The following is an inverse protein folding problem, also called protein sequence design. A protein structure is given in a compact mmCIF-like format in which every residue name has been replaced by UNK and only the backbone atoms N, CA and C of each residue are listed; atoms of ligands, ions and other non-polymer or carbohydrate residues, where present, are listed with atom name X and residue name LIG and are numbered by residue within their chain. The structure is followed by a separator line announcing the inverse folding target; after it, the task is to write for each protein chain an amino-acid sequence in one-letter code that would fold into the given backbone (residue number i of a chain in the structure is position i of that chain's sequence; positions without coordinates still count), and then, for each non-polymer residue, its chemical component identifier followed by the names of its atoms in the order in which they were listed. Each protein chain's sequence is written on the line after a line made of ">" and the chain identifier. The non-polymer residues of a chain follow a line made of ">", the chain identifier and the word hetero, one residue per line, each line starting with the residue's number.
data_IF_861690903088
#
_entry.id   IF_861690903088
#
_cell.length_a   1.000
_cell.length_b   1.000
_cell.length_c   1.000
_cell.angle_alpha   90.00
_cell.angle_beta   90.00
_cell.angle_gamma   90.00
#
_symmetry.space_group_name_H-M   'P 1'
#
loop_
_entity.id
_entity.type
_entity.pdbx_description
1 polymer ?
#
# COMPACT_ATOMS: atom_id res chain seq x y z
N UNK A 1 2.12 18.16 0.26
CA UNK A 1 1.70 16.58 -0.52
C UNK A 1 0.37 17.25 -0.30
N UNK A 2 -0.64 16.74 0.24
CA UNK A 2 -2.30 16.80 0.67
C UNK A 2 -2.64 18.42 0.37
N UNK A 3 -2.25 19.79 0.46
CA UNK A 3 -2.56 20.87 0.04
C UNK A 3 -2.69 21.03 -1.18
N UNK A 4 -2.40 19.82 -2.47
CA UNK A 4 -2.51 20.47 -3.66
C UNK A 4 -3.86 19.86 -4.15
N UNK A 5 -4.91 19.12 -2.98
CA UNK A 5 -6.11 18.45 -3.30
C UNK A 5 -7.02 19.08 -2.55
N UNK A 6 -6.76 19.14 -1.04
CA UNK A 6 -7.73 19.84 0.13
C UNK A 6 -7.00 21.04 0.76
N UNK A 7 -8.46 21.62 0.93
CA UNK A 7 -8.25 22.95 1.52
C UNK A 7 -7.63 23.33 2.61
N UNK A 8 -7.06 24.19 3.05
CA UNK A 8 -6.02 23.97 4.86
C UNK A 8 -7.49 23.40 5.90
N UNK A 9 -8.64 24.09 5.84
CA UNK A 9 -10.01 23.23 6.36
C UNK A 9 -10.33 21.97 6.93
N UNK A 10 -10.05 21.40 5.14
CA UNK A 10 -10.70 19.91 5.03
C UNK A 10 -9.35 19.17 5.37
N UNK A 11 -7.93 19.24 5.57
CA UNK A 11 -6.74 18.38 6.15
C UNK A 11 -7.11 18.17 7.51
N UNK A 12 -7.68 19.03 8.85
CA UNK A 12 -7.95 17.88 10.06
C UNK A 12 -9.35 17.00 10.24
N UNK A 13 -10.09 17.33 9.07
CA UNK A 13 -11.48 16.14 8.53
C UNK A 13 -10.69 15.13 7.78
N UNK A 14 -9.75 15.64 6.78
CA UNK A 14 -9.19 14.10 5.85
C UNK A 14 -8.20 13.27 7.21
N UNK A 15 -8.07 13.80 7.89
CA UNK A 15 -6.70 12.91 8.79
C UNK A 15 -7.62 12.23 9.59
N UNK A 16 -8.74 12.39 10.18
CA UNK A 16 -9.57 11.85 11.03
C UNK A 16 -10.62 10.62 10.29
N UNK A 17 -11.15 11.22 9.01
CA UNK A 17 -11.33 9.64 7.89
C UNK A 17 -10.08 9.06 7.51
N UNK A 18 -8.88 9.34 7.79
CA UNK A 18 -8.21 8.65 7.72
C UNK A 18 -7.83 7.65 8.78
N UNK A 19 -7.86 8.20 9.78
CA UNK A 19 -7.62 7.15 11.24
C UNK A 19 -8.89 5.99 10.61
N UNK A 20 -10.29 6.87 11.02
CA UNK A 20 -11.37 6.29 11.16
C UNK A 20 -11.44 4.96 10.26
N UNK A 21 -11.52 5.41 9.12
CA UNK A 21 -11.76 4.47 8.06
C UNK A 21 -10.28 3.17 7.16
N UNK A 22 -9.59 3.38 8.32
CA UNK A 22 -8.20 3.23 7.82
C UNK A 22 -7.29 3.53 6.42
N UNK A 23 -7.38 4.55 5.99
CA UNK A 23 -7.26 4.94 4.41
C UNK A 23 -5.65 5.39 4.77
N UNK A 24 -5.16 4.86 3.42
CA UNK A 24 -3.90 4.47 3.23
C UNK A 24 -3.65 5.44 1.93
N UNK A 25 -2.82 6.72 2.12
CA UNK A 25 -2.13 7.48 0.70
C UNK A 25 -0.88 6.23 0.32
N UNK A 26 -1.38 6.09 -1.16
CA UNK A 26 0.59 5.60 -1.63
C UNK A 26 0.42 6.17 -3.06
N UNK A 27 1.08 5.39 -3.99
CA UNK A 27 1.38 5.87 -5.19
C UNK A 27 2.29 6.81 -6.01
N UNK A 28 2.26 7.33 -6.63
CA UNK A 28 3.35 8.72 -6.99
C UNK A 28 3.39 10.06 -6.37
N UNK A 29 2.27 10.13 -5.86
CA UNK A 29 2.12 11.06 -4.77
C UNK A 29 2.73 10.89 -3.70
N UNK A 30 3.16 9.97 -2.75
CA UNK A 30 3.82 9.50 -1.99
C UNK A 30 5.51 9.46 -2.22
N UNK A 31 5.51 8.96 -3.72
CA UNK A 31 7.01 9.03 -4.09
C UNK A 31 7.48 10.18 -4.16
N UNK A 32 6.99 11.27 -4.86
CA UNK A 32 7.33 12.60 -5.01
C UNK A 32 7.58 13.20 -3.20
N UNK A 33 6.62 12.62 -1.71
CA UNK A 33 6.77 12.89 -0.77
C UNK A 33 8.09 12.95 -0.30
N UNK A 34 8.46 11.45 -0.62
CA UNK A 34 9.94 11.03 0.18
C UNK A 34 11.40 11.63 -0.79
N UNK A 35 10.86 11.96 -2.05
CA UNK A 35 11.91 12.84 -2.85
C UNK A 35 12.14 14.52 -3.09
N UNK A 36 10.71 15.04 -2.57
CA UNK A 36 11.32 16.60 -3.24
C UNK A 36 10.73 16.50 -4.61
N UNK A 37 10.59 15.58 -5.02
CA UNK A 37 10.52 15.81 -6.71
C UNK A 37 8.99 16.49 -7.14
N UNK A 38 8.75 16.67 -7.95
CA UNK A 38 7.18 17.42 -8.38
C UNK A 38 6.71 16.84 -10.03
N UNK A 39 5.54 16.67 -9.88
CA UNK A 39 4.97 16.51 -11.22
C UNK A 39 3.79 16.38 -11.21
N UNK A 40 3.11 15.90 -12.29
CA UNK A 40 1.57 15.82 -12.35
C UNK A 40 1.25 14.25 -11.84
N UNK A 41 0.12 14.07 -10.93
CA UNK A 41 -0.51 12.75 -10.67
C UNK A 41 -1.57 13.34 -9.87
N UNK A 42 -2.05 12.01 -9.73
CA UNK A 42 -3.25 11.75 -8.79
C UNK A 42 -3.33 11.47 -7.61
N UNK A 43 -4.41 12.24 -6.59
CA UNK A 43 -4.05 11.34 -5.43
C UNK A 43 -4.45 9.69 -4.94
N UNK A 44 -4.05 8.71 -4.53
CA UNK A 44 -4.56 7.74 -4.33
C UNK A 44 -4.86 6.95 -3.32
N UNK A 45 -6.05 7.11 -2.87
CA UNK A 45 -6.22 6.12 -1.82
C UNK A 45 -7.09 4.92 -1.32
N UNK A 46 -6.12 4.29 -0.82
CA UNK A 46 -6.29 2.77 -0.21
C UNK A 46 -7.13 2.80 0.96
N UNK A 47 -8.49 1.95 0.59
CA UNK A 47 -9.79 1.84 1.90
C UNK A 47 -10.31 0.28 1.56
N UNK A 48 -10.05 -0.16 2.54
CA UNK A 48 -11.22 -1.60 2.88
C UNK A 48 -12.21 -1.30 2.43
N UNK A 49 -13.20 -2.51 1.67
CA UNK A 49 -14.10 -2.21 1.28
C UNK A 49 -15.72 -2.05 2.41
N UNK A 50 -15.41 -2.44 3.49
CA UNK A 50 -16.13 -1.73 4.70
C UNK A 50 -16.00 -0.19 4.83
N UNK A 51 -15.43 0.06 4.32
CA UNK A 51 -14.78 2.05 4.84
C UNK A 51 -15.25 2.76 3.87
N UNK A 52 -15.41 1.99 2.63
CA UNK A 52 -15.44 3.05 1.33
C UNK A 52 -16.31 4.00 1.31
N UNK A 53 -17.81 3.53 1.91
CA UNK A 53 -18.74 4.47 1.55
C UNK A 53 -18.32 6.18 2.16
N UNK A 54 -17.85 5.27 3.80
CA UNK A 54 -17.32 6.94 4.31
C UNK A 54 -16.55 7.71 3.74
N UNK A 55 -15.45 6.76 3.19
CA UNK A 55 -13.62 7.86 2.75
C UNK A 55 -14.66 8.32 1.48
N UNK A 56 -15.47 7.79 0.25
CA UNK A 56 -16.25 8.55 -0.42
C UNK A 56 -17.09 9.45 -0.36
N UNK A 57 -18.10 9.30 0.64
CA UNK A 57 -18.79 10.47 1.51
C UNK A 57 -17.80 12.17 1.88
N UNK A 58 -16.67 11.17 2.60
CA UNK A 58 -15.90 12.84 2.56
C UNK A 58 -15.91 13.13 1.50
N UNK A 59 -15.09 12.51 0.49
CA UNK A 59 -14.71 13.23 -0.64
C UNK A 59 -15.60 14.46 -1.19
N UNK A 60 -16.85 13.87 -1.12
CA UNK A 60 -17.94 14.30 -1.87
C UNK A 60 -17.99 15.78 -1.26
N UNK A 61 -18.33 15.54 0.42
CA UNK A 61 -18.31 16.66 1.31
C UNK A 61 -17.69 17.82 0.96
N UNK A 62 -16.27 17.30 0.52
CA UNK A 62 -15.22 18.43 0.54
C UNK A 62 -15.39 18.62 -1.65
N UNK A 63 -16.00 18.55 -1.81
CA UNK A 63 -16.70 19.14 -3.19
C UNK A 63 -16.17 18.50 -4.36
N UNK A 64 -15.57 17.21 -4.11
CA UNK A 64 -15.56 16.40 -5.23
C UNK A 64 -16.49 15.14 -5.91
N UNK A 65 -16.79 15.69 -6.80
CA UNK A 65 -17.48 14.43 -7.65
C UNK A 65 -17.13 13.68 -8.25
N UNK A 66 -18.28 12.07 -7.49
CA UNK A 66 -18.01 10.75 -8.73
C UNK A 66 -17.84 10.68 -9.90
N UNK A 67 -17.05 10.64 -10.74
CA UNK A 67 -16.31 10.38 -12.20
C UNK A 67 -16.15 8.92 -12.49
N UNK A 68 -17.29 8.10 -12.74
CA UNK A 68 -17.33 7.02 -13.02
C UNK A 68 -16.86 6.62 -14.62
N UNK A 69 -16.10 5.25 -14.43
CA UNK A 69 -15.73 5.33 -16.20
C UNK A 69 -16.72 4.23 -16.81
N UNK A 70 -16.12 3.96 -17.76
CA UNK A 70 -17.25 2.73 -18.42
C UNK A 70 -17.60 1.80 -18.01
N UNK A 71 -19.00 1.56 -18.05
CA UNK A 71 -19.10 0.37 -17.43
C UNK A 71 -19.43 0.53 -15.28
N UNK A 72 -18.78 1.40 -15.09
CA UNK A 72 -19.41 1.96 -13.75
C UNK A 72 -20.36 2.34 -13.72
N UNK A 73 -21.42 1.95 -12.08
CA UNK A 73 -22.60 2.20 -12.19
C UNK A 73 -22.44 3.96 -11.74
N UNK A 74 -23.42 4.79 -12.09
CA UNK A 74 -23.22 6.05 -12.43
C UNK A 74 -23.27 7.05 -10.90
N UNK A 75 -24.17 6.47 -9.94
CA UNK A 75 -24.14 6.49 -8.46
C UNK A 75 -22.86 6.18 -7.63
N UNK A 76 -22.62 6.74 -6.65
CA UNK A 76 -21.36 6.66 -5.66
C UNK A 76 -21.99 5.38 -4.69
N UNK A 77 -23.11 5.38 -4.09
CA UNK A 77 -23.87 4.77 -2.99
C UNK A 77 -24.18 3.81 -3.94
N UNK A 78 -24.59 3.35 -4.63
CA UNK A 78 -25.27 2.14 -5.66
C UNK A 78 -23.75 1.10 -6.15
N UNK A 79 -22.60 1.73 -6.32
CA UNK A 79 -21.65 1.40 -6.44
C UNK A 79 -20.83 0.72 -5.39
N UNK A 80 -20.61 1.47 -4.51
CA UNK A 80 -19.77 1.11 -3.34
C UNK A 80 -20.73 0.23 -2.53
N UNK A 81 -22.26 0.02 -2.37
CA UNK A 81 -22.89 -1.22 -1.66
C UNK A 81 -22.81 -2.22 -2.59
N UNK A 82 -22.94 -2.38 -4.41
CA UNK A 82 -22.67 -3.59 -5.00
C UNK A 82 -21.48 -3.98 -4.82
N UNK A 83 -20.03 -3.71 -4.76
CA UNK A 83 -18.95 -4.03 -4.19
C UNK A 83 -18.72 -4.52 -2.91
N UNK A 84 -19.86 -4.10 -1.89
CA UNK A 84 -19.64 -4.65 -0.43
C UNK A 84 -20.70 -5.62 -0.26
N UNK A 85 -21.39 -5.83 -1.37
CA UNK A 85 -22.64 -6.99 -1.08
C UNK A 85 -21.88 -8.58 -2.16
N UNK A 86 -20.98 -7.99 -3.26
CA UNK A 86 -20.73 -9.20 -3.77
C UNK A 86 -19.58 -10.11 -3.48
N UNK A 87 -19.68 -11.29 -3.61
CA UNK A 87 -18.68 -12.28 -2.56
C UNK A 87 -17.31 -12.52 -3.09
N UNK A 88 -16.36 -12.81 -2.29
CA UNK A 88 -15.09 -12.41 -2.51
C UNK A 88 -14.72 -13.11 -4.08
N UNK A 89 -15.24 -14.25 -4.41
CA UNK A 89 -14.64 -15.35 -5.30
C UNK A 89 -14.90 -15.24 -7.04
N UNK A 90 -15.97 -13.99 -7.07
CA UNK A 90 -15.09 -13.80 -8.86
C UNK A 90 -14.61 -12.57 -9.07
N UNK A 91 -13.20 -12.98 -9.45
CA UNK A 91 -12.33 -12.45 -9.73
C UNK A 91 -12.37 -12.10 -11.62
N UNK A 92 -12.91 -12.46 -12.13
CA UNK A 92 -13.48 -12.42 -13.68
C UNK A 92 -14.22 -10.99 -14.28
N UNK A 93 -14.01 -10.08 -13.28
CA UNK A 93 -14.64 -8.48 -14.07
C UNK A 93 -13.82 -7.73 -13.31
N UNK A 94 -12.72 -7.64 -12.59
CA UNK A 94 -11.85 -6.48 -12.15
C UNK A 94 -10.35 -6.27 -13.22
N UNK A 95 -10.01 -5.10 -13.49
CA UNK A 95 -9.17 -4.74 -14.74
C UNK A 95 -8.08 -4.96 -14.00
N UNK A 96 -8.19 -5.75 -12.82
CA UNK A 96 -6.77 -5.92 -11.78
C UNK A 96 -6.56 -7.40 -11.01
N UNK A 97 -6.86 -8.28 -11.95
CA UNK A 97 -7.07 -10.33 -11.42
C UNK A 97 -6.01 -9.85 -10.37
N UNK A 98 -6.35 -11.08 -9.14
CA UNK A 98 -5.01 -10.85 -7.95
C UNK A 98 -4.25 -9.98 -7.72
N UNK A 99 -5.08 -8.95 -7.81
CA UNK A 99 -3.86 -7.70 -7.43
C UNK A 99 -5.00 -7.09 -6.19
N UNK A 100 -5.79 -8.03 -5.26
CA UNK A 100 -6.64 -7.42 -4.23
C UNK A 100 -7.11 -6.24 -4.18
N UNK A 101 -7.36 -5.63 -5.30
CA UNK A 101 -8.19 -4.55 -5.40
C UNK A 101 -9.37 -4.95 -6.06
N UNK A 102 -10.56 -4.84 -5.32
CA UNK A 102 -12.28 -4.57 -5.78
C UNK A 102 -12.81 -3.64 -7.10
N UNK A 103 -12.13 -2.43 -6.86
CA UNK A 103 -12.70 -1.26 -7.62
C UNK A 103 -12.01 0.04 -7.44
N UNK A 104 -11.69 0.88 -8.60
CA UNK A 104 -11.01 2.35 -8.44
C UNK A 104 -12.31 3.32 -8.90
N UNK A 105 -12.62 3.73 -7.60
CA UNK A 105 -13.51 5.19 -8.14
C UNK A 105 -12.77 6.22 -8.44
N UNK A 106 -12.84 7.25 -9.34
CA UNK A 106 -12.39 8.17 -9.87
C UNK A 106 -13.36 9.28 -8.70
N UNK A 107 -12.72 10.40 -8.14
CA UNK A 107 -13.43 11.48 -7.66
C UNK A 107 -12.62 12.74 -8.60
N UNK A 108 -13.36 14.02 -8.64
CA UNK A 108 -12.61 15.54 -9.76
C UNK A 108 -13.18 16.00 -8.98
N UNK A 109 -12.57 17.66 -8.66
CA UNK A 109 -12.73 18.54 -8.43
C UNK A 109 -12.02 19.92 -9.35
N UNK A 110 -12.33 20.05 -10.09
CA UNK A 110 -12.05 20.97 -11.38
C UNK A 110 -10.84 20.25 -11.93
N UNK A 111 -9.54 20.24 -11.92
CA UNK A 111 -8.02 19.82 -12.52
C UNK A 111 -7.74 18.63 -11.41
N UNK A 112 -8.06 18.96 -10.41
CA UNK A 112 -8.08 17.65 -8.95
C UNK A 112 -8.70 16.68 -9.50
N UNK A 113 -7.75 15.31 -9.13
CA UNK A 113 -8.24 14.04 -9.31
C UNK A 113 -7.77 13.20 -8.47
N UNK A 114 -8.81 12.30 -7.39
CA UNK A 114 -8.97 11.43 -6.60
C UNK A 114 -9.02 10.37 -6.84
N UNK A 115 -8.21 9.25 -6.81
CA UNK A 115 -8.60 7.57 -6.88
C UNK A 115 -8.61 6.96 -5.44
N UNK A 116 -10.02 6.60 -5.55
CA UNK A 116 -10.69 5.83 -4.42
C UNK A 116 -10.61 4.62 -4.65
N UNK A 117 -9.37 3.26 -3.77
CA UNK A 117 -9.18 2.16 -4.38
C UNK A 117 -9.42 1.41 -3.64
N UNK A 118 -10.70 0.59 -3.74
CA UNK A 118 -11.05 -0.18 -2.94
C UNK A 118 -10.21 -1.51 -2.73
N UNK A 119 -9.96 -1.59 -1.53
CA UNK A 119 -8.99 -3.09 -1.30
C UNK A 119 -10.03 -4.30 -0.67
N UNK A 120 -9.73 -5.22 -1.29
CA UNK A 120 -10.51 -6.41 -0.87
C UNK A 120 -10.02 -7.69 0.49
N UNK A 121 -8.67 -6.93 0.82
CA UNK A 121 -7.99 -7.77 1.82
C UNK A 121 -7.08 -6.66 2.68
N UNK A 122 -6.25 -7.14 2.23
CA UNK A 122 -5.09 -6.08 2.92
C UNK A 122 -4.29 -4.96 2.37
N UNK A 123 -4.41 -3.85 2.51
CA UNK A 123 -4.00 -2.37 1.67
C UNK A 123 -2.39 -3.07 1.12
N UNK A 124 -1.61 -3.90 2.57
CA UNK A 124 -0.06 -3.56 2.43
C UNK A 124 -0.27 -4.40 1.31
N UNK A 125 -0.84 -5.94 0.98
CA UNK A 125 -0.98 -7.01 -0.34
C UNK A 125 -0.66 -5.95 -1.48
N UNK A 126 -1.85 -5.11 -1.44
CA UNK A 126 -2.00 -4.66 -2.87
C UNK A 126 -0.76 -3.44 -3.13
N UNK A 127 0.07 -2.86 -2.08
CA UNK A 127 1.09 -1.84 -1.71
C UNK A 127 2.34 -2.76 -2.72
N UNK A 128 2.45 -4.36 -2.13
CA UNK A 128 3.69 -4.55 -2.66
C UNK A 128 3.31 -5.73 -4.13
N UNK A 129 2.08 -5.73 -4.26
CA UNK A 129 1.66 -5.85 -5.51
C UNK A 129 1.88 -4.57 -6.68
N UNK A 130 2.23 -3.75 -6.73
CA UNK A 130 2.64 -2.86 -7.24
C UNK A 130 3.59 -3.37 -8.66
N UNK A 131 3.75 -2.69 -9.85
CA UNK A 131 4.25 -3.10 -10.71
C UNK A 131 5.90 -3.12 -10.08
N UNK A 132 6.28 -2.23 -9.31
CA UNK A 132 8.25 -1.96 -9.24
C UNK A 132 8.28 -1.01 -7.60
N UNK A 133 8.90 -1.51 -6.72
CA UNK A 133 9.35 -1.21 -5.63
C UNK A 133 9.56 0.48 -5.42
N UNK A 134 10.44 1.23 -6.26
CA UNK A 134 9.83 2.95 -6.03
C UNK A 134 8.46 3.27 -5.65
N UNK A 135 7.89 2.59 -5.89
CA UNK A 135 6.30 3.32 -5.69
C UNK A 135 5.66 2.44 -4.56
N UNK A 136 6.40 1.29 -3.98
CA UNK A 136 6.00 0.68 -2.91
C UNK A 136 6.20 1.72 -1.87
N UNK A 137 5.54 2.75 -1.62
CA UNK A 137 5.76 3.67 -0.03
C UNK A 137 4.22 4.36 0.49
N UNK A 138 3.98 4.32 1.25
CA UNK A 138 2.75 4.77 1.73
C UNK A 138 3.01 5.85 3.05
N UNK A 139 1.61 6.44 3.48
CA UNK A 139 1.34 6.98 4.32
C UNK A 139 -0.07 7.39 5.00
N UNK A 140 -0.34 6.66 5.94
CA UNK A 140 -1.16 6.59 7.05
C UNK A 140 -1.60 8.54 7.84
N UNK A 141 -2.48 8.44 8.62
CA UNK A 141 -2.32 9.51 9.78
C UNK A 141 -1.09 10.05 10.35
N UNK A 142 -0.50 9.16 10.83
CA UNK A 142 0.72 9.31 11.91
C UNK A 142 2.31 9.18 11.55
N UNK A 143 2.04 8.15 10.07
CA UNK A 143 3.49 7.79 9.59
C UNK A 143 3.24 8.09 8.18
N UNK A 144 4.66 8.08 7.41
CA UNK A 144 5.02 7.81 6.03
C UNK A 144 6.06 7.04 5.97
N UNK A 145 5.96 6.06 5.10
CA UNK A 145 6.76 4.48 5.24
C UNK A 145 7.16 4.05 3.91
N UNK A 146 8.37 4.35 3.89
CA UNK A 146 9.52 3.64 2.61
C UNK A 146 9.94 2.25 2.80
N UNK A 147 9.11 1.08 1.79
CA UNK A 147 9.29 -0.48 2.27
C UNK A 147 10.50 -0.36 1.40
N UNK A 148 11.50 0.08 0.58
CA UNK A 148 12.73 0.01 -0.02
C UNK A 148 13.33 1.29 -0.21
N UNK A 149 13.51 2.08 0.60
CA UNK A 149 14.07 2.97 0.79
C UNK A 149 15.69 3.33 0.13
N UNK A 150 16.66 2.44 0.32
CA UNK A 150 17.94 2.65 -0.48
C UNK A 150 17.52 2.65 -1.80
N UNK A 151 17.43 1.41 -1.93
CA UNK A 151 17.03 1.54 -3.54
C UNK A 151 16.19 2.84 -4.19
N UNK A 152 14.72 2.87 -3.55
CA UNK A 152 14.03 3.65 -4.21
C UNK A 152 14.85 5.61 -4.12
N UNK A 153 15.06 5.63 -2.94
CA UNK A 153 15.69 7.36 -2.48
C UNK A 153 17.45 7.43 -2.71
N UNK A 154 17.81 6.25 -2.14
CA UNK A 154 19.42 6.49 -2.91
C UNK A 154 20.09 6.27 -3.55
N UNK A 155 19.91 4.94 -4.84
CA UNK A 155 20.42 4.61 -5.63
C UNK A 155 19.60 4.78 -6.94
N UNK A 156 18.51 5.45 -6.72
CA UNK A 156 17.34 5.66 -7.50
C UNK A 156 16.79 4.59 -8.43
N UNK A 157 17.10 3.20 -7.85
CA UNK A 157 16.71 1.62 -8.66
C UNK A 157 15.70 1.24 -8.08
N UNK A 158 15.00 0.63 -9.31
CA UNK A 158 13.42 -0.03 -8.81
C UNK A 158 13.51 -1.85 -9.28
N UNK A 159 13.18 -2.38 -8.69
CA UNK A 159 13.15 -3.52 -8.80
C UNK A 159 11.59 -4.09 -9.16
N UNK A 160 11.37 -4.37 -10.55
CA UNK A 160 10.17 -4.73 -11.19
C UNK A 160 9.67 -5.72 -10.63
N UNK A 161 8.17 -5.64 -10.18
CA UNK A 161 7.52 -6.70 -9.67
C UNK A 161 6.82 -7.34 -10.34
N UNK A 162 6.53 -7.14 -11.84
CA UNK A 162 5.28 -7.55 -12.56
C UNK A 162 5.95 -9.12 -13.55
N UNK A 163 4.93 -9.77 -13.12
CA UNK A 163 4.97 -11.15 -13.82
C UNK A 163 4.64 -11.27 -15.08
N UNK A 164 3.94 -10.33 -15.93
CA UNK A 164 3.37 -10.35 -17.08
C UNK A 164 3.28 -9.22 -18.30
N UNK A 165 4.15 -9.42 -18.90
CA UNK A 165 4.21 -7.85 -19.39
C UNK A 165 3.16 -7.40 -19.81
N UNK A 166 2.69 -6.30 -20.30
CA UNK A 166 1.33 -5.92 -20.77
C UNK A 166 1.52 -4.52 -21.32
N UNK A 167 0.80 -3.72 -22.28
CA UNK A 167 1.31 -2.08 -22.32
C UNK A 167 0.85 -1.40 -21.37
N UNK A 168 0.28 -1.95 -20.26
CA UNK A 168 0.40 -0.18 -19.32
C UNK A 168 1.22 -0.59 -18.47
N UNK A 169 2.11 -1.87 -17.95
CA UNK A 169 3.10 -1.96 -17.25
C UNK A 169 4.39 -1.34 -18.16
N UNK A 170 4.58 -1.88 -19.52
CA UNK A 170 5.50 -0.54 -20.32
C UNK A 170 5.30 0.39 -20.17
N UNK A 171 4.39 0.91 -19.97
CA UNK A 171 4.31 2.50 -19.50
C UNK A 171 4.41 2.98 -18.56
N UNK A 172 4.26 2.12 -17.31
CA UNK A 172 4.44 2.92 -16.43
C UNK A 172 5.86 2.48 -15.83
N UNK A 173 6.30 1.51 -16.39
CA UNK A 173 7.68 1.28 -15.95
C UNK A 173 8.64 2.73 -16.69
N UNK A 174 8.36 2.73 -17.93
CA UNK A 174 8.75 3.53 -18.66
C UNK A 174 8.75 5.00 -18.41
N UNK A 175 7.60 5.43 -17.68
CA UNK A 175 7.67 6.87 -16.68
C UNK A 175 7.89 7.01 -15.59
N UNK A 176 8.23 5.68 -14.93
CA UNK A 176 9.57 6.11 -13.79
C UNK A 176 10.74 5.62 -13.83
N UNK A 177 11.25 5.44 -15.19
CA UNK A 177 12.60 5.61 -16.21
C UNK A 177 12.92 6.64 -16.26
N UNK A 178 11.71 7.85 -16.72
CA UNK A 178 11.79 9.14 -17.23
C UNK A 178 12.31 9.73 -16.30
N UNK A 179 11.59 9.51 -14.89
CA UNK A 179 11.70 10.21 -13.95
C UNK A 179 13.02 9.63 -13.13
N UNK A 180 13.91 9.13 -13.45
CA UNK A 180 15.10 8.92 -13.65
C UNK A 180 15.37 7.70 -12.34
N UNK A 181 14.37 6.73 -12.31
CA UNK A 181 14.90 4.96 -11.39
C UNK A 181 15.29 4.03 -12.78
N UNK A 182 16.51 3.93 -12.63
CA UNK A 182 16.95 2.56 -13.26
C UNK A 182 16.07 1.37 -12.86
N UNK A 183 15.20 0.52 -13.76
CA UNK A 183 14.52 -0.69 -13.62
C UNK A 183 15.31 -1.78 -13.52
N UNK A 184 14.90 -2.34 -12.55
CA UNK A 184 15.87 -3.47 -12.57
C UNK A 184 14.83 -5.12 -13.04
N UNK A 185 15.47 -6.23 -13.28
CA UNK A 185 14.29 -7.05 -13.75
C UNK A 185 15.00 -8.14 -12.56
N UNK A 186 16.24 -8.07 -11.91
CA UNK A 186 16.27 -8.77 -10.95
C UNK A 186 17.22 -8.04 -10.04
N UNK A 187 17.17 -8.25 -8.31
CA UNK A 187 18.16 -7.54 -7.61
C UNK A 187 19.46 -7.47 -8.27
N UNK A 188 20.46 -7.19 -7.89
CA UNK A 188 22.18 -7.40 -7.90
C UNK A 188 22.31 -8.71 -7.35
N UNK A 189 22.92 -9.40 -7.72
CA UNK A 189 23.87 -10.75 -7.07
C UNK A 189 24.32 -10.38 -5.45
N UNK A 190 24.68 -9.74 -5.54
CA UNK A 190 25.26 -9.72 -3.97
C UNK A 190 24.27 -8.71 -3.12
N UNK A 191 23.49 -8.42 -3.95
CA UNK A 191 22.46 -7.44 -2.55
C UNK A 191 21.41 -8.56 -2.27
N UNK A 192 21.11 -9.78 -2.62
CA UNK A 192 20.29 -10.71 -2.93
C UNK A 192 20.60 -11.73 -2.27
N UNK A 193 22.04 -11.66 -2.10
CA UNK A 193 22.71 -12.97 -1.06
C UNK A 193 22.79 -12.03 -0.29
N UNK A 194 22.98 -10.96 0.46
CA UNK A 194 23.32 -10.13 1.46
C UNK A 194 21.89 -10.47 2.39
N UNK A 195 22.28 -10.93 3.84
CA UNK A 195 20.81 -10.19 4.71
C UNK A 195 21.10 -9.40 4.86
N UNK A 196 21.79 -8.01 4.64
CA UNK A 196 22.19 -6.71 4.85
C UNK A 196 21.24 -5.92 4.18
N UNK A 197 20.81 -6.73 3.17
CA UNK A 197 19.71 -6.01 1.72
C UNK A 197 18.73 -5.51 2.13
N UNK A 198 17.70 -4.95 1.28
CA UNK A 198 16.47 -4.86 1.41
C UNK A 198 15.85 -5.25 0.54
N UNK A 199 16.60 -6.09 -0.25
CA UNK A 199 16.53 -6.74 -1.58
C UNK A 199 17.17 -8.15 -1.41
N UNK A 200 17.78 -8.93 -0.42
CA UNK A 200 17.88 -10.13 0.29
C UNK A 200 16.75 -10.87 0.24
N UNK A 201 17.29 -12.27 0.51
CA UNK A 201 16.21 -13.49 0.79
C UNK A 201 16.57 -13.43 2.64
N UNK A 202 15.54 -12.45 2.64
CA UNK A 202 15.05 -11.85 4.58
C UNK A 202 13.73 -11.93 4.24
N UNK A 203 13.06 -12.69 5.66
CA UNK A 203 12.04 -11.85 5.39
C UNK A 203 11.93 -10.55 6.04
N UNK A 204 10.62 -9.58 5.34
CA UNK A 204 10.49 -8.14 5.89
C UNK A 204 9.13 -7.94 6.33
N UNK A 205 8.94 -7.26 7.13
CA UNK A 205 8.20 -6.44 7.72
C UNK A 205 7.98 -5.03 8.08
N UNK A 206 6.58 -4.57 8.33
CA UNK A 206 6.33 -2.95 8.13
C UNK A 206 7.40 -2.44 9.29
N UNK A 207 8.13 -1.72 9.81
CA UNK A 207 9.50 -1.44 10.17
C UNK A 207 10.52 -2.17 10.80
N UNK A 208 11.20 -2.71 9.73
CA UNK A 208 12.31 -3.72 9.93
C UNK A 208 13.28 -2.71 9.72
N UNK A 209 14.26 -2.94 10.13
CA UNK A 209 16.00 -2.16 9.83
C UNK A 209 16.01 -1.80 8.49
N UNK A 210 15.24 -1.90 7.60
CA UNK A 210 15.26 -1.86 6.28
C UNK A 210 14.19 -1.00 5.62
N UNK A 211 12.91 -0.51 6.32
CA UNK A 211 12.12 0.28 6.16
C UNK A 211 12.22 1.98 6.49
N UNK A 212 12.31 2.43 5.92
CA UNK A 212 12.58 4.38 6.23
C UNK A 212 10.72 4.56 6.74
N UNK A 213 11.34 4.76 8.01
CA UNK A 213 9.43 5.00 8.82
C UNK A 213 9.63 6.86 9.34
N UNK A 214 9.31 7.98 8.85
CA UNK A 214 8.89 9.65 9.23
C UNK A 214 7.64 9.53 9.79
N UNK A 215 7.85 10.08 11.14
CA UNK A 215 6.47 9.93 12.03
C UNK A 215 5.84 11.40 11.47
N UNK A 216 4.75 11.69 11.25
CA UNK A 216 3.86 13.04 10.98
C UNK A 216 3.18 13.55 11.83
N UNK A 217 3.28 13.01 13.08
CA UNK A 217 2.66 13.81 14.24
C UNK A 217 3.89 13.97 15.21
N UNK A 218 4.06 15.06 16.14
CA UNK A 218 4.80 15.27 17.45
C UNK A 218 4.65 14.35 18.11
N UNK A 219 3.37 13.48 18.28
CA UNK A 219 3.60 12.27 19.28
C UNK A 219 4.32 10.94 18.62
N UNK A 220 5.41 11.14 19.98
CA UNK A 220 5.99 9.82 19.38
C UNK A 220 5.66 8.60 20.48
N UNK A 221 4.61 7.98 19.96
CA UNK A 221 3.97 6.59 20.26
C UNK A 221 5.85 5.86 20.72
N UNK A 222 5.86 5.20 21.78
CA UNK A 222 7.35 4.48 22.09
C UNK A 222 6.85 3.25 21.04
N UNK A 223 5.63 2.91 20.64
CA UNK A 223 5.72 1.59 20.03
C UNK A 223 5.10 2.08 18.58
N UNK A 224 5.68 2.82 17.56
CA UNK A 224 5.24 3.29 16.02
C UNK A 224 4.40 2.67 15.02
N UNK A 225 4.58 1.29 15.83
CA UNK A 225 3.93 0.16 14.55
C UNK A 225 2.24 0.34 15.68
N UNK A 226 1.88 0.46 16.60
CA UNK A 226 0.61 -0.09 17.52
C UNK A 226 -0.41 1.00 16.73
N UNK A 227 0.36 1.79 15.66
CA UNK A 227 -0.61 3.18 15.51
C UNK A 227 -1.14 2.73 13.74
N UNK A 228 -0.34 1.76 13.03
CA UNK A 228 -0.48 1.05 12.10
C UNK A 228 -1.83 0.41 12.11
N UNK A 229 -2.81 0.04 11.26
CA UNK A 229 -3.79 -0.56 10.74
C UNK A 229 -3.43 -2.03 11.25
N UNK A 230 -3.69 -2.95 12.13
CA UNK A 230 -3.41 -4.22 12.57
C UNK A 230 -2.67 -4.66 11.74
N UNK A 231 -3.55 -5.10 10.42
CA UNK A 231 -3.58 -5.91 9.36
C UNK A 231 -2.37 -5.28 8.28
N UNK A 232 -1.63 -4.45 8.12
CA UNK A 232 -0.42 -3.27 8.19
C UNK A 232 0.39 -4.47 9.16
N UNK A 233 0.38 -4.10 10.00
CA UNK A 233 1.57 -4.43 10.90
C UNK A 233 2.26 -5.50 11.39
N UNK A 234 0.81 -6.73 10.76
CA UNK A 234 1.01 -7.77 11.31
C UNK A 234 1.65 -8.56 9.84
N UNK A 235 1.53 -7.87 8.69
CA UNK A 235 2.19 -8.56 7.90
C UNK A 235 3.70 -8.52 7.22
N UNK A 236 3.90 -9.71 6.34
CA UNK A 236 5.30 -9.87 5.79
C UNK A 236 5.28 -10.29 4.62
N UNK A 237 6.76 -9.85 4.26
CA UNK A 237 7.04 -10.03 2.55
C UNK A 237 8.19 -10.85 2.20
N UNK A 238 8.63 -11.37 1.22
CA UNK A 238 10.41 -11.33 1.06
C UNK A 238 10.41 -11.17 -0.42
N UNK A 239 11.90 -10.58 -1.02
CA UNK A 239 11.92 -11.12 -2.26
C UNK A 239 12.41 -12.19 -2.88
N UNK A 240 11.76 -12.35 -3.79
CA UNK A 240 12.04 -13.43 -4.47
C UNK A 240 12.13 -14.04 -5.89
N UNK A 241 13.20 -14.68 -6.57
CA UNK A 241 13.53 -15.09 -7.76
C UNK A 241 12.75 -15.94 -8.46
N UNK A 242 11.64 -15.49 -9.29
CA UNK A 242 11.22 -16.79 -10.07
C UNK A 242 11.16 -17.10 -11.59
N UNK A 243 11.59 -18.21 -11.54
CA UNK A 243 12.59 -18.73 -13.06
C UNK A 243 13.72 -17.85 -13.31
N UNK A 244 14.00 -18.23 -14.46
CA UNK A 244 15.53 -17.92 -14.79
C UNK A 244 15.85 -16.53 -15.03
N UNK A 245 14.38 -15.24 -15.27
CA UNK A 245 14.43 -14.33 -15.32
C UNK A 245 13.69 -13.10 -14.86
N UNK A 246 13.38 -13.40 -13.58
CA UNK A 246 12.43 -12.40 -13.30
C UNK A 246 12.43 -12.12 -11.24
N UNK A 247 12.22 -11.55 -10.70
CA UNK A 247 11.70 -11.27 -9.36
C UNK A 247 10.43 -11.26 -9.29
N UNK A 248 10.11 -11.62 -8.08
CA UNK A 248 8.54 -11.06 -7.14
C UNK A 248 8.67 -10.87 -5.73
N UNK A 249 7.82 -10.09 -4.91
CA UNK A 249 7.71 -10.12 -3.47
C UNK A 249 6.55 -11.14 -3.04
N UNK A 250 7.24 -11.97 -2.76
CA UNK A 250 5.64 -12.29 -1.86
C UNK A 250 5.27 -11.93 -0.84
N UNK A 251 3.86 -12.05 -0.90
CA UNK A 251 3.16 -11.61 0.16
C UNK A 251 3.03 -12.74 1.55
N UNK A 252 3.09 -11.97 2.73
CA UNK A 252 2.13 -13.70 3.10
C UNK A 252 2.09 -12.80 4.16
N UNK A 253 0.58 -12.86 4.73
CA UNK A 253 -0.49 -12.49 5.55
C UNK A 253 -0.54 -13.03 6.67
N UNK A 254 0.10 -12.80 7.80
CA UNK A 254 0.43 -13.34 9.25
C UNK A 254 -1.02 -13.09 9.89
N UNK A 255 -1.85 -14.25 9.56
CA UNK A 255 -3.09 -14.39 10.78
C UNK A 255 -2.39 -15.79 11.26
N UNK A 256 -2.86 -15.92 12.76
CA UNK A 256 -2.37 -16.88 13.30
C UNK A 256 -2.78 -18.04 12.92
N UNK A 257 -4.50 -18.24 12.14
CA UNK A 257 -4.77 -19.42 11.71
C UNK A 257 -3.90 -19.76 10.65
N UNK A 258 -2.97 -19.21 9.94
CA UNK A 258 -1.99 -19.17 8.95
C UNK A 258 -0.78 -19.46 8.96
N UNK A 259 0.14 -19.56 10.34
CA UNK A 259 1.11 -19.83 10.52
C UNK A 259 1.90 -20.90 10.03
N UNK A 260 2.46 -20.70 8.86
CA UNK A 260 3.35 -21.61 8.54
C UNK A 260 4.77 -21.76 9.26
N UNK A 261 5.40 -22.68 9.64
CA UNK A 261 6.81 -23.24 10.16
C UNK A 261 8.32 -22.44 9.68
N UNK A 262 7.59 -21.14 9.58
CA UNK A 262 8.59 -20.40 9.02
C UNK A 262 8.58 -18.68 9.10
N UNK A 263 7.59 -18.47 10.06
CA UNK A 263 7.27 -17.00 9.96
C UNK A 263 8.12 -16.96 11.03
N UNK A 264 8.93 -15.39 10.84
CA UNK A 264 9.48 -14.71 11.88
C UNK A 264 8.30 -13.95 12.51
N UNK A 265 7.46 -14.20 13.50
CA UNK A 265 6.52 -13.54 13.68
C UNK A 265 7.02 -11.99 14.23
N UNK A 266 6.39 -10.89 14.12
CA UNK A 266 6.63 -9.51 14.34
C UNK A 266 6.24 -9.53 15.98
N UNK A 267 6.01 -8.40 17.06
CA UNK A 267 6.86 -8.39 18.62
C UNK A 267 4.77 -7.99 18.51
N UNK A 268 3.79 -7.62 17.07
CA UNK A 268 2.58 -7.04 17.23
C UNK A 268 2.30 -8.78 16.70
N UNK A 269 2.73 -9.48 15.88
CA UNK A 269 2.11 -11.03 15.85
C UNK A 269 2.29 -11.72 17.09
N UNK A 270 3.28 -11.89 17.53
CA UNK A 270 3.63 -12.45 18.71
C UNK A 270 2.38 -12.02 19.97
N UNK A 271 2.64 -11.27 20.05
CA UNK A 271 1.03 -10.34 21.06
C UNK A 271 -0.02 -10.75 20.66
N UNK A 272 -0.68 -10.73 19.72
CA UNK A 272 -1.72 -11.81 19.03
C UNK A 272 -1.91 -12.78 18.90
N UNK A 273 -0.84 -13.22 18.83
CA UNK A 273 -0.51 -14.87 18.90
C UNK A 273 -0.88 -15.30 20.24
N UNK A 274 -0.56 -14.67 20.97
CA UNK A 274 -0.82 -14.98 22.50
C UNK A 274 -2.56 -14.59 23.13
N UNK A 275 -2.89 -14.10 22.62
CA UNK A 275 -3.87 -13.20 22.77
C UNK A 275 -5.42 -14.21 22.69
N UNK A 276 -4.54 -14.79 21.43
CA UNK A 276 -5.86 -16.14 20.29
C UNK A 276 -5.92 -17.21 21.04
N UNK A 277 -4.59 -17.51 21.23
CA UNK A 277 -4.58 -18.94 21.49
C UNK A 277 -4.58 -19.22 23.27
N UNK A 278 -4.90 -17.90 23.77
CA UNK A 278 -5.07 -18.13 25.88
C UNK A 278 -3.87 -18.80 26.29
N UNK A 279 -2.81 -18.42 25.71
CA UNK A 279 -1.54 -18.72 26.49
C UNK A 279 -1.06 -17.87 27.41
N UNK A 280 -1.39 -17.84 28.79
CA UNK A 280 -0.94 -16.95 29.49
C UNK A 280 0.51 -17.53 29.85
N UNK A 281 0.94 -17.35 29.65
CA UNK A 281 2.44 -17.90 30.55
C UNK A 281 2.86 -17.04 31.85
N UNK A 282 2.35 -17.83 32.77
CA UNK A 282 2.47 -17.28 34.13
C UNK A 282 4.06 -17.53 34.62
N UNK A 283 5.24 -16.66 33.93
CA UNK A 283 6.39 -16.62 34.93
C UNK A 283 6.42 -17.18 36.31
N UNK A 284 7.26 -18.16 36.13
CA UNK A 284 7.52 -18.93 37.25
C UNK A 284 8.72 -18.25 37.56
#
# INVERSE_FOLDING_TARGET
>A
MLSKYFLTHELEPFYRMQEDCGVVVSGSTVLQFFTGCRWESDLDLYVLIPALWSAGSFLSSCGYDYDPTLGQITNFIKASNTILMSPPALDHHTSYPGSGIASVFNFKKGNRKIQLIACRSNILQVILGFHSTCVMNFVTRHHAVSLFPRSTLHSRTSLVNAIDPNPTLANALAKYADRGWQMLSHPPLQDYLSPESELGQVIRYPGDQFCYIRPLTRYRSLFPFEELNPDIATSSWNVSIVGETRSAISFELGRVSEFKSHCIATPIMEARLFETIGLVFTTS
#
